data_IF_776124207753
#
_entry.id   IF_776124207753
#
_cell.length_a   1.000
_cell.length_b   1.000
_cell.length_c   1.000
_cell.angle_alpha   90.00
_cell.angle_beta   90.00
_cell.angle_gamma   90.00
#
_symmetry.space_group_name_H-M   'P 1'
#
loop_
_entity.id
_entity.type
_entity.pdbx_description
1 polymer ?
#
# COMPACT_ATOMS: atom_id res chain seq x y z
N UNK A 1 4.31 -24.62 9.33
CA UNK A 1 3.79 -24.72 10.69
C UNK A 1 2.94 -25.39 11.39
N UNK A 2 2.01 -25.73 10.74
CA UNK A 2 1.20 -26.89 11.44
C UNK A 2 1.50 -27.95 11.86
N UNK A 3 2.68 -28.37 10.98
CA UNK A 3 3.47 -29.68 11.39
C UNK A 3 4.51 -29.63 12.18
N UNK A 4 5.00 -28.32 12.16
CA UNK A 4 5.76 -27.84 13.26
C UNK A 4 5.33 -27.60 14.79
N UNK A 5 3.86 -27.67 14.72
CA UNK A 5 3.44 -27.45 16.00
C UNK A 5 2.77 -28.70 16.54
N UNK A 6 2.40 -29.30 15.69
CA UNK A 6 2.17 -30.97 15.58
C UNK A 6 3.31 -31.66 16.26
N UNK A 7 4.68 -31.60 15.83
CA UNK A 7 5.71 -32.34 16.84
C UNK A 7 6.45 -31.83 17.72
N UNK A 8 5.94 -29.97 17.64
CA UNK A 8 5.98 -29.71 18.99
C UNK A 8 5.36 -29.96 20.41
N UNK A 9 3.94 -30.18 19.74
CA UNK A 9 3.05 -30.73 21.02
C UNK A 9 3.55 -32.31 21.25
N UNK A 10 3.85 -33.05 20.15
CA UNK A 10 4.59 -34.58 20.55
C UNK A 10 5.67 -34.25 21.75
N UNK A 11 6.55 -33.76 21.08
CA UNK A 11 8.16 -33.59 21.72
C UNK A 11 7.48 -32.62 23.12
N UNK A 12 6.66 -32.12 23.67
CA UNK A 12 6.14 -31.71 24.68
C UNK A 12 5.87 -32.71 25.51
N UNK A 13 4.81 -33.38 25.03
CA UNK A 13 4.10 -34.71 25.86
C UNK A 13 5.02 -35.83 25.83
N UNK A 14 6.25 -35.51 25.27
CA UNK A 14 7.52 -36.70 25.30
C UNK A 14 8.16 -36.28 26.41
N UNK A 15 9.18 -34.96 26.77
CA UNK A 15 9.02 -34.35 27.42
C UNK A 15 9.54 -34.28 29.17
N UNK A 16 7.41 -34.62 29.05
CA UNK A 16 7.33 -34.34 30.77
C UNK A 16 6.78 -36.04 31.45
N UNK A 17 7.34 -36.97 31.00
CA UNK A 17 8.14 -38.13 31.53
C UNK A 17 7.22 -39.32 32.10
N UNK A 18 6.12 -39.27 31.59
CA UNK A 18 5.31 -40.81 31.97
C UNK A 18 4.49 -41.37 31.05
N UNK A 19 5.48 -42.17 30.36
CA UNK A 19 4.85 -42.88 29.19
C UNK A 19 4.52 -44.36 29.12
N UNK A 20 3.82 -44.63 30.62
CA UNK A 20 3.16 -46.06 30.91
C UNK A 20 1.74 -46.29 30.95
N UNK A 21 1.27 -45.42 30.23
CA UNK A 21 -0.13 -45.25 30.36
C UNK A 21 -0.99 -45.36 29.16
N UNK A 22 -0.25 -44.68 27.81
CA UNK A 22 -0.86 -44.29 26.77
C UNK A 22 -1.03 -45.23 26.15
N UNK A 23 -2.65 -45.82 26.38
CA UNK A 23 -3.67 -46.75 25.54
C UNK A 23 -3.92 -46.10 23.86
N UNK A 24 -4.32 -47.06 23.35
CA UNK A 24 -4.77 -46.20 21.61
C UNK A 24 -5.99 -45.30 21.91
N UNK A 25 -6.51 -45.25 22.68
CA UNK A 25 -7.74 -44.46 22.85
C UNK A 25 -7.15 -42.90 23.07
N UNK A 26 -6.37 -42.85 23.95
CA UNK A 26 -5.92 -41.30 23.87
C UNK A 26 -4.78 -41.36 23.04
N UNK A 27 -4.28 -41.63 22.12
CA UNK A 27 -3.68 -41.35 20.87
C UNK A 27 -4.73 -40.82 19.79
N UNK A 28 -5.86 -41.72 19.28
CA UNK A 28 -7.23 -41.40 18.98
C UNK A 28 -7.70 -40.06 19.52
N UNK A 29 -7.60 -39.99 21.03
CA UNK A 29 -8.35 -38.77 21.08
C UNK A 29 -7.56 -37.20 20.97
N UNK A 30 -6.04 -37.38 20.86
CA UNK A 30 -5.20 -36.63 20.70
C UNK A 30 -5.85 -36.01 19.15
N UNK A 31 -5.22 -37.39 18.37
CA UNK A 31 -5.39 -37.44 16.77
C UNK A 31 -6.95 -36.38 16.39
N UNK A 32 -8.17 -36.85 16.76
CA UNK A 32 -9.38 -36.18 16.67
C UNK A 32 -9.13 -34.56 17.47
N UNK A 33 -8.74 -34.03 18.95
CA UNK A 33 -8.04 -32.57 18.51
C UNK A 33 -7.33 -32.06 17.93
N UNK A 34 -6.40 -32.93 17.34
CA UNK A 34 -5.61 -32.05 16.36
C UNK A 34 -6.45 -31.85 14.85
N UNK A 35 -7.37 -32.91 14.60
CA UNK A 35 -7.91 -32.85 13.47
C UNK A 35 -9.45 -31.78 13.41
N UNK A 36 -9.64 -31.77 14.67
CA UNK A 36 -10.73 -30.75 15.12
C UNK A 36 -10.32 -29.00 14.98
N UNK A 37 -8.83 -28.87 15.08
CA UNK A 37 -7.99 -27.85 14.38
C UNK A 37 -7.97 -27.70 12.96
N UNK A 38 -7.87 -27.89 12.38
CA UNK A 38 -8.06 -28.07 10.89
C UNK A 38 -9.06 -26.91 10.58
N UNK A 39 -9.85 -27.42 11.70
CA UNK A 39 -11.28 -26.41 11.32
C UNK A 39 -11.65 -24.69 12.03
N UNK A 40 -10.53 -24.92 12.43
CA UNK A 40 -10.43 -23.42 13.72
C UNK A 40 -10.38 -22.29 12.57
N UNK A 41 -9.69 -22.30 11.55
CA UNK A 41 -10.09 -21.25 10.06
C UNK A 41 -10.98 -20.61 9.95
N UNK A 42 -12.10 -21.74 9.49
CA UNK A 42 -13.73 -21.65 9.51
C UNK A 42 -14.68 -21.30 10.84
N UNK A 43 -14.37 -21.72 11.75
CA UNK A 43 -15.31 -22.24 12.57
C UNK A 43 -14.63 -22.24 14.12
N UNK A 44 -14.21 -21.11 14.81
CA UNK A 44 -13.19 -20.99 16.15
C UNK A 44 -14.13 -21.54 17.08
N UNK A 45 -15.17 -20.50 17.11
CA UNK A 45 -15.90 -21.02 18.58
C UNK A 45 -16.63 -23.08 18.36
N UNK A 46 -16.92 -23.22 17.63
CA UNK A 46 -17.19 -24.51 17.48
C UNK A 46 -16.08 -25.70 17.32
N UNK A 47 -15.23 -25.23 17.31
CA UNK A 47 -13.55 -26.05 17.20
C UNK A 47 -13.07 -25.80 18.79
N UNK A 48 -13.47 -24.83 19.24
CA UNK A 48 -13.37 -24.64 20.86
C UNK A 48 -14.15 -25.48 21.46
N UNK A 49 -15.06 -25.81 21.26
CA UNK A 49 -16.18 -26.67 22.08
C UNK A 49 -16.35 -27.95 21.51
N UNK A 50 -15.67 -28.21 20.73
CA UNK A 50 -15.32 -29.48 20.70
C UNK A 50 -14.24 -30.26 21.19
N UNK A 51 -13.25 -29.22 21.11
CA UNK A 51 -11.99 -29.15 22.31
C UNK A 51 -12.36 -29.39 23.04
N UNK A 52 -13.27 -28.64 23.67
CA UNK A 52 -13.05 -29.03 25.29
C UNK A 52 -14.08 -29.91 26.23
N UNK A 53 -14.95 -30.78 24.80
CA UNK A 53 -15.69 -31.67 24.68
C UNK A 53 -14.81 -33.07 24.62
N UNK A 54 -13.82 -32.82 23.76
CA UNK A 54 -12.64 -33.98 24.11
C UNK A 54 -12.06 -34.18 24.97
N UNK A 55 -11.63 -32.66 25.75
CA UNK A 55 -10.89 -32.68 26.89
C UNK A 55 -11.39 -33.35 28.62
N UNK A 56 -12.94 -33.10 28.24
CA UNK A 56 -13.52 -33.97 29.54
C UNK A 56 -13.77 -35.42 28.91
N UNK A 57 -13.86 -35.50 27.59
CA UNK A 57 -14.09 -37.62 27.32
C UNK A 57 -12.47 -37.92 28.02
N UNK A 58 -11.55 -37.37 27.62
CA UNK A 58 -10.20 -37.64 27.82
C UNK A 58 -10.07 -37.73 29.49
N UNK A 59 -10.73 -37.24 30.30
CA UNK A 59 -10.44 -36.91 31.66
C UNK A 59 -11.22 -38.02 32.39
N UNK A 60 -12.30 -37.91 31.89
CA UNK A 60 -13.57 -39.27 31.94
C UNK A 60 -12.73 -40.77 31.99
N UNK A 61 -11.43 -41.00 30.86
CA UNK A 61 -10.76 -41.86 30.71
C UNK A 61 -9.75 -42.40 31.36
N UNK A 62 -9.55 -41.41 32.45
CA UNK A 62 -8.82 -41.36 33.73
C UNK A 62 -6.66 -40.57 33.12
N UNK A 63 -7.39 -39.83 31.72
CA UNK A 63 -5.99 -38.92 31.95
C UNK A 63 -5.81 -37.91 32.23
N UNK A 64 -4.96 -37.16 32.47
CA UNK A 64 -4.47 -36.11 33.01
C UNK A 64 -4.97 -35.15 32.19
N UNK A 65 -5.68 -33.47 32.35
CA UNK A 65 -5.81 -32.25 31.61
C UNK A 65 -4.59 -32.02 30.26
N UNK A 66 -3.53 -32.37 31.17
CA UNK A 66 -2.05 -31.64 30.39
C UNK A 66 -1.97 -32.05 29.28
N UNK A 67 -2.55 -33.23 29.13
CA UNK A 67 -2.24 -34.15 27.64
C UNK A 67 -2.99 -33.46 26.33
N UNK A 68 -4.34 -32.80 26.96
CA UNK A 68 -4.93 -31.34 26.01
C UNK A 68 -5.16 -30.15 26.10
N UNK A 69 -4.27 -29.72 27.60
CA UNK A 69 -4.31 -27.96 27.40
C UNK A 69 -3.60 -27.83 26.23
N UNK A 70 -2.31 -27.93 25.49
CA UNK A 70 -2.13 -27.10 24.35
C UNK A 70 -3.16 -27.26 23.59
N UNK A 71 -3.99 -28.16 23.05
CA UNK A 71 -4.95 -28.20 21.87
C UNK A 71 -6.13 -27.01 22.30
N UNK A 72 -6.19 -27.04 23.94
CA UNK A 72 -7.39 -25.88 24.42
C UNK A 72 -6.72 -24.17 23.81
N UNK A 73 -5.31 -24.49 24.40
CA UNK A 73 -4.39 -22.89 24.67
C UNK A 73 -4.62 -22.37 22.87
N UNK A 74 -4.37 -23.23 21.46
CA UNK A 74 -4.42 -23.02 20.47
C UNK A 74 -5.91 -22.74 19.81
N UNK A 75 -6.86 -23.18 20.37
CA UNK A 75 -7.84 -22.76 19.98
C UNK A 75 -9.03 -21.37 20.40
N UNK A 76 -8.22 -21.21 21.94
CA UNK A 76 -8.15 -19.98 22.56
C UNK A 76 -7.99 -18.99 21.63
N UNK A 77 -6.44 -18.88 21.08
CA UNK A 77 -5.60 -18.26 21.11
C UNK A 77 -6.71 -18.17 19.56
N UNK A 78 -7.04 -18.83 18.52
CA UNK A 78 -7.45 -18.99 17.29
C UNK A 78 -8.95 -18.03 17.60
N UNK A 79 -9.75 -18.38 18.25
CA UNK A 79 -10.77 -17.71 19.12
C UNK A 79 -10.63 -15.68 18.81
N UNK A 80 -9.62 -15.56 20.26
CA UNK A 80 -9.00 -14.48 20.39
C UNK A 80 -8.37 -13.68 19.32
N UNK A 81 -8.02 -14.08 18.20
CA UNK A 81 -7.25 -13.62 16.76
C UNK A 81 -8.33 -13.42 16.28
N UNK A 82 -9.94 -13.94 16.40
CA UNK A 82 -10.49 -13.20 15.21
C UNK A 82 -12.03 -12.78 15.64
N UNK A 83 -11.88 -13.08 16.98
CA UNK A 83 -13.33 -12.13 17.85
C UNK A 83 -12.89 -11.33 18.60
N UNK A 84 -13.60 -9.70 18.22
CA UNK A 84 -12.90 -8.77 19.32
C UNK A 84 -12.55 -8.86 20.75
N UNK A 85 -12.01 -7.92 21.41
CA UNK A 85 -11.59 -7.97 22.84
C UNK A 85 -12.25 -8.10 23.74
N UNK A 86 -13.34 -8.13 23.49
CA UNK A 86 -14.84 -8.44 24.49
C UNK A 86 -14.89 -10.27 24.28
N UNK A 87 -15.22 -10.37 22.97
CA UNK A 87 -15.23 -12.11 22.58
C UNK A 87 -14.54 -12.72 23.15
N UNK A 88 -12.92 -12.35 23.00
CA UNK A 88 -11.88 -12.82 23.56
C UNK A 88 -11.36 -13.20 24.36
N UNK A 89 -12.08 -11.91 25.59
CA UNK A 89 -11.83 -12.47 27.39
C UNK A 89 -13.26 -13.38 27.45
N UNK A 90 -14.29 -12.82 27.27
CA UNK A 90 -15.50 -13.72 27.51
C UNK A 90 -15.25 -15.46 27.69
N UNK A 91 -14.86 -15.22 25.82
CA UNK A 91 -14.63 -16.85 25.97
C UNK A 91 -13.07 -17.48 26.60
N UNK A 92 -11.73 -16.63 27.00
CA UNK A 92 -10.70 -17.29 27.98
C UNK A 92 -11.47 -17.36 29.52
N UNK A 93 -12.28 -16.51 29.70
CA UNK A 93 -13.35 -16.59 31.21
C UNK A 93 -13.80 -17.98 30.89
N UNK A 94 -14.76 -18.14 30.31
CA UNK A 94 -15.73 -19.43 30.00
C UNK A 94 -14.45 -20.28 29.99
N UNK A 95 -13.53 -20.32 29.07
CA UNK A 95 -12.69 -21.58 29.07
C UNK A 95 -11.81 -21.79 30.48
N UNK A 96 -11.62 -20.91 31.30
CA UNK A 96 -11.00 -21.04 32.21
C UNK A 96 -11.70 -21.37 33.22
N UNK A 97 -12.92 -20.94 33.69
CA UNK A 97 -14.21 -21.56 34.31
C UNK A 97 -14.25 -22.75 33.92
N UNK A 98 -14.40 -23.68 33.03
CA UNK A 98 -14.49 -24.43 32.78
C UNK A 98 -13.75 -25.99 32.61
N UNK A 99 -12.24 -25.28 32.52
CA UNK A 99 -11.23 -26.00 33.30
C UNK A 99 -11.04 -26.39 34.54
N UNK A 100 -11.55 -25.28 35.33
CA UNK A 100 -11.54 -25.13 36.94
C UNK A 100 -12.92 -26.42 37.45
N UNK A 101 -14.08 -26.08 37.07
CA UNK A 101 -15.09 -27.02 37.04
C UNK A 101 -14.23 -28.28 36.84
N UNK A 102 -13.70 -29.02 35.55
CA UNK A 102 -13.45 -30.38 35.43
C UNK A 102 -12.13 -30.97 36.44
N UNK A 103 -11.45 -29.68 36.48
CA UNK A 103 -10.10 -30.01 37.53
C UNK A 103 -10.89 -30.53 38.74
N UNK A 104 -11.63 -29.81 39.41
CA UNK A 104 -12.30 -30.24 40.45
C UNK A 104 -13.43 -31.62 40.78
N UNK A 105 -13.78 -31.34 39.36
CA UNK A 105 -14.69 -32.74 39.24
C UNK A 105 -14.07 -34.10 39.06
N UNK A 106 -12.97 -33.76 38.43
CA UNK A 106 -11.99 -35.45 37.99
C UNK A 106 -10.99 -35.51 38.89
N UNK A 107 -10.61 -34.55 39.89
CA UNK A 107 -9.26 -34.43 40.95
C UNK A 107 -9.60 -34.18 41.90
N UNK A 108 -10.49 -35.27 42.66
CA UNK A 108 -11.03 -34.31 44.34
C UNK A 108 -9.87 -34.89 45.50
N UNK A 109 -8.98 -35.26 45.07
CA UNK A 109 -8.00 -35.65 46.32
C UNK A 109 -6.78 -35.43 46.30
N UNK A 110 -6.65 -34.14 45.61
CA UNK A 110 -4.87 -33.10 45.79
C UNK A 110 -5.31 -31.98 46.25
N UNK A 111 -4.83 -31.51 47.08
CA UNK A 111 -4.70 -29.97 47.67
C UNK A 111 -3.93 -29.11 46.21
N UNK A 112 -4.77 -27.74 46.87
CA UNK A 112 -4.39 -26.93 45.31
C UNK A 112 -2.88 -26.81 45.02
N UNK A 113 -2.27 -27.64 44.37
CA UNK A 113 -0.89 -27.22 43.64
C UNK A 113 -1.01 -26.44 42.56
N UNK A 114 0.72 -25.54 43.30
CA UNK A 114 0.89 -24.54 42.05
C UNK A 114 0.92 -24.88 40.34
N UNK A 115 0.73 -26.15 39.93
CA UNK A 115 0.89 -26.51 39.07
C UNK A 115 -0.66 -26.27 38.24
N UNK A 116 -1.78 -26.52 38.52
CA UNK A 116 -3.05 -26.06 38.13
C UNK A 116 -3.23 -24.32 38.12
N UNK A 117 -2.54 -23.61 39.21
CA UNK A 117 -2.51 -21.97 38.65
C UNK A 117 -2.20 -21.75 37.53
N UNK A 118 -1.10 -22.70 36.89
CA UNK A 118 -0.09 -22.38 35.94
C UNK A 118 -1.13 -22.35 34.39
N UNK A 119 -2.17 -23.51 34.26
CA UNK A 119 -3.12 -23.68 33.50
C UNK A 119 -3.58 -22.78 32.78
N UNK A 120 -4.57 -22.01 34.38
CA UNK A 120 -5.60 -21.34 33.65
C UNK A 120 -4.48 -19.80 33.67
N UNK A 121 -3.30 -19.50 34.00
CA UNK A 121 -2.05 -18.37 33.55
C UNK A 121 -2.14 -18.82 32.25
N UNK A 122 -1.72 -19.95 31.50
CA UNK A 122 -1.53 -20.08 30.10
C UNK A 122 -2.92 -20.18 29.00
N UNK A 123 -4.02 -19.95 29.74
CA UNK A 123 -5.27 -19.92 29.04
C UNK A 123 -4.82 -18.42 28.87
N UNK A 124 -5.19 -17.41 30.02
CA UNK A 124 -5.06 -16.32 29.57
C UNK A 124 -4.24 -15.56 28.60
N UNK A 125 -2.58 -16.18 29.00
CA UNK A 125 -1.97 -15.84 28.04
C UNK A 125 -2.15 -15.77 26.75
N UNK A 126 -2.75 -16.93 26.45
CA UNK A 126 -3.03 -17.21 25.00
C UNK A 126 -4.07 -16.46 24.46
N UNK A 127 -4.90 -16.08 25.10
CA UNK A 127 -5.95 -15.11 25.02
C UNK A 127 -5.42 -13.58 24.62
N UNK A 128 -4.44 -13.27 25.46
CA UNK A 128 -3.89 -12.13 25.78
C UNK A 128 -2.57 -11.85 24.57
N UNK A 129 -2.04 -12.84 24.20
CA UNK A 129 -1.31 -13.15 22.77
C UNK A 129 -2.24 -12.82 21.49
N UNK A 130 -3.51 -13.74 21.49
CA UNK A 130 -4.18 -13.51 20.63
C UNK A 130 -4.45 -12.26 20.43
N UNK A 131 -5.01 -11.40 21.65
CA UNK A 131 -5.30 -10.36 21.34
C UNK A 131 -4.59 -9.13 21.01
N UNK A 132 -3.36 -9.01 21.54
CA UNK A 132 -2.27 -8.80 20.96
C UNK A 132 -1.83 -8.50 19.58
N UNK A 133 -1.97 -9.76 18.98
CA UNK A 133 -1.61 -10.02 17.98
C UNK A 133 -2.59 -9.70 16.60
N UNK A 134 -3.85 -9.26 17.49
CA UNK A 134 -5.04 -9.22 16.40
C UNK A 134 -4.93 -7.46 16.90
N UNK A 135 -4.50 -7.06 17.66
CA UNK A 135 -4.80 -5.59 18.00
C UNK A 135 -3.56 -4.85 16.78
N UNK A 136 -1.93 -5.67 16.78
CA UNK A 136 -0.75 -5.49 16.23
C UNK A 136 -1.29 -5.21 14.66
N UNK A 137 -1.80 -6.00 13.90
CA UNK A 137 -2.28 -6.26 12.76
C UNK A 137 -3.12 -5.33 12.41
N UNK A 138 -4.45 -4.98 13.05
CA UNK A 138 -5.13 -3.46 12.62
C UNK A 138 -4.58 -2.45 12.81
N UNK A 139 -3.34 -1.92 13.94
CA UNK A 139 -2.67 -0.55 13.48
C UNK A 139 -2.17 -1.23 12.43
N UNK A 140 -0.76 -2.08 11.95
CA UNK A 140 -0.40 -2.04 10.84
C UNK A 140 -1.01 -1.74 9.50
N UNK A 141 -2.30 -2.41 9.51
CA UNK A 141 -3.63 -1.99 8.66
C UNK A 141 -3.72 -1.04 8.30
N UNK A 142 -3.93 -0.18 9.82
CA UNK A 142 -4.36 1.54 9.48
C UNK A 142 -3.08 2.43 8.87
N UNK A 143 -2.03 2.13 9.06
CA UNK A 143 -0.86 2.77 9.09
C UNK A 143 -0.62 2.48 7.43
N UNK A 144 -0.83 1.39 6.69
CA UNK A 144 -0.40 0.84 5.87
C UNK A 144 -1.78 1.59 4.69
N UNK A 145 -2.81 1.90 5.10
CA UNK A 145 -3.79 2.41 4.57
C UNK A 145 -3.92 4.08 4.85
N UNK A 146 -3.11 4.92 5.71
CA UNK A 146 -2.77 6.20 5.78
C UNK A 146 -2.01 6.28 5.08
N UNK A 147 -0.63 5.48 5.22
CA UNK A 147 0.52 5.87 3.93
C UNK A 147 0.01 5.71 2.63
N UNK A 148 -0.46 4.64 2.07
CA UNK A 148 -1.37 4.79 0.88
C UNK A 148 -2.33 6.04 0.21
N UNK A 149 -3.20 6.80 1.33
CA UNK A 149 -3.66 7.67 1.14
C UNK A 149 -2.83 8.78 1.01
N UNK A 150 -2.14 9.35 1.84
CA UNK A 150 -0.69 10.01 2.04
C UNK A 150 -0.03 9.80 0.77
N UNK A 151 0.57 8.75 -0.03
CA UNK A 151 0.76 9.27 -1.27
C UNK A 151 -0.11 9.34 -2.30
N UNK A 152 -0.91 8.92 -2.48
CA UNK A 152 -2.15 9.75 -3.19
C UNK A 152 -2.41 10.57 -3.46
N UNK A 153 -2.67 11.68 -1.99
CA UNK A 153 -2.54 13.25 -2.10
C UNK A 153 -1.51 13.40 -2.49
N UNK A 154 -0.37 13.12 -2.10
CA UNK A 154 1.11 13.80 -2.71
C UNK A 154 0.83 13.67 -3.91
N UNK A 155 0.74 12.72 -5.27
CA UNK A 155 0.75 12.25 -6.28
C UNK A 155 -0.01 13.63 -6.84
N UNK A 156 -1.61 13.55 -6.50
CA UNK A 156 -2.09 14.38 -6.86
C UNK A 156 -2.22 15.97 -6.83
N UNK A 157 -1.21 16.50 -5.90
CA UNK A 157 -0.81 17.57 -5.70
C UNK A 157 0.26 18.11 -6.17
N UNK A 158 1.17 17.22 -6.74
CA UNK A 158 2.24 17.28 -7.39
C UNK A 158 1.37 17.71 -8.85
N UNK A 159 0.68 17.12 -9.15
CA UNK A 159 -0.11 16.67 -10.68
C UNK A 159 -0.83 18.30 -10.90
N UNK A 160 -1.23 18.65 -9.88
CA UNK A 160 -1.87 19.89 -9.27
C UNK A 160 -1.48 21.26 -9.62
N UNK A 161 -0.08 20.91 -9.07
CA UNK A 161 0.97 21.77 -9.09
C UNK A 161 1.50 21.82 -10.12
N UNK A 162 1.86 21.02 -11.17
CA UNK A 162 2.35 21.36 -12.26
C UNK A 162 1.09 22.02 -13.30
N UNK A 163 0.09 21.39 -13.09
CA UNK A 163 -0.92 21.94 -13.66
C UNK A 163 -1.48 23.54 -13.46
N UNK A 164 -1.14 23.92 -12.16
CA UNK A 164 -1.27 25.09 -11.97
C UNK A 164 -0.08 25.98 -12.75
N UNK A 165 0.86 25.73 -12.62
CA UNK A 165 2.38 26.12 -12.96
C UNK A 165 2.01 26.42 -14.93
N UNK A 166 1.60 25.58 -15.41
CA UNK A 166 1.03 25.62 -16.73
C UNK A 166 0.37 26.42 -17.49
N UNK A 167 -0.60 26.56 -16.52
CA UNK A 167 -0.96 27.56 -16.46
C UNK A 167 -0.67 29.31 -16.65
N UNK A 168 -0.35 29.46 -15.32
CA UNK A 168 0.72 30.54 -15.20
C UNK A 168 1.20 31.00 -16.30
N UNK A 169 2.24 29.88 -16.38
CA UNK A 169 3.05 29.94 -17.94
C UNK A 169 2.74 30.34 -18.82
N UNK A 170 1.19 29.91 -19.32
CA UNK A 170 0.37 30.56 -20.56
C UNK A 170 0.27 31.62 -20.38
N UNK A 171 -0.34 32.16 -19.31
CA UNK A 171 -0.82 33.32 -19.14
C UNK A 171 0.24 34.78 -19.35
N UNK A 172 1.64 34.42 -18.86
CA UNK A 172 2.93 34.88 -19.16
C UNK A 172 2.85 34.97 -20.54
N UNK A 173 2.77 33.97 -21.12
CA UNK A 173 3.06 33.81 -22.31
C UNK A 173 2.17 35.33 -23.23
N UNK A 174 0.98 34.43 -23.01
CA UNK A 174 -0.40 35.37 -23.54
C UNK A 174 -0.03 37.28 -23.60
N UNK A 175 0.43 37.74 -22.05
CA UNK A 175 0.50 38.55 -21.92
C UNK A 175 1.76 39.27 -22.90
N UNK A 176 2.73 38.70 -22.62
CA UNK A 176 4.20 39.18 -23.38
C UNK A 176 3.46 39.28 -24.90
N UNK A 177 3.11 38.44 -25.79
CA UNK A 177 2.70 38.01 -27.35
C UNK A 177 1.49 39.20 -27.24
N UNK A 178 0.35 39.09 -26.82
CA UNK A 178 -0.24 40.61 -26.73
C UNK A 178 0.05 41.57 -26.83
N UNK A 179 1.24 42.18 -25.78
CA UNK A 179 1.55 43.39 -25.83
C UNK A 179 2.11 43.21 -26.91
N UNK A 180 2.96 42.65 -27.20
CA UNK A 180 3.95 42.66 -28.45
C UNK A 180 3.00 43.09 -30.04
N UNK A 181 2.18 42.29 -29.60
CA UNK A 181 1.36 42.25 -31.01
C UNK A 181 0.38 43.52 -31.15
N UNK A 182 -0.04 44.16 -29.93
CA UNK A 182 -0.01 45.63 -29.99
C UNK A 182 0.10 46.44 -30.11
N UNK A 183 1.81 46.56 -29.94
CA UNK A 183 2.77 47.47 -30.43
C UNK A 183 3.21 47.18 -31.80
N UNK A 184 3.41 46.47 -32.43
CA UNK A 184 3.52 45.98 -33.92
C UNK A 184 2.09 46.85 -34.52
N UNK A 185 1.05 46.16 -33.96
CA UNK A 185 -0.34 46.92 -34.86
C UNK A 185 -0.48 47.97 -34.93
N UNK A 186 -0.32 48.84 -33.59
CA UNK A 186 -0.19 50.60 -33.65
C UNK A 186 0.93 51.05 -34.30
N UNK A 187 2.19 50.96 -34.38
CA UNK A 187 3.30 51.17 -35.35
C UNK A 187 2.81 50.71 -36.67
N UNK A 188 2.22 49.76 -37.14
CA UNK A 188 1.53 49.46 -38.56
C UNK A 188 0.51 50.54 -39.00
N UNK A 189 -0.18 50.79 -38.03
CA UNK A 189 -1.02 51.24 -37.90
C UNK A 189 -0.99 53.20 -38.56
N UNK A 190 0.61 53.49 -37.63
CA UNK A 190 0.92 54.92 -38.29
C UNK A 190 1.04 54.76 -39.36
N UNK A 191 2.32 53.69 -39.77
CA UNK A 191 2.72 53.69 -41.21
C UNK A 191 1.30 54.14 -42.31
N UNK A 192 0.45 53.26 -42.07
CA UNK A 192 -1.06 53.61 -43.33
C UNK A 192 -1.47 54.67 -43.06
N UNK A 193 -1.47 55.55 -41.58
CA UNK A 193 -2.13 56.83 -41.55
C UNK A 193 -0.96 57.85 -42.27
N UNK A 194 0.16 57.52 -42.08
CA UNK A 194 0.91 58.73 -42.96
C UNK A 194 0.86 58.85 -44.60
N UNK A 195 1.20 57.32 -44.95
CA UNK A 195 0.90 57.34 -46.24
C UNK A 195 -0.11 57.60 -46.52
N UNK A 196 -1.22 57.42 -46.13
CA UNK A 196 -2.86 57.77 -46.60
C UNK A 196 -2.91 59.88 -46.39
N UNK A 197 -2.07 60.08 -45.40
CA UNK A 197 -1.91 61.18 -45.62
C UNK A 197 -1.04 62.17 -46.31
N UNK A 198 0.08 61.81 -47.11
CA UNK A 198 0.79 61.69 -48.01
C UNK A 198 1.54 62.31 -47.76
N UNK A 199 2.42 61.97 -46.16
CA UNK A 199 3.32 62.33 -45.10
C UNK A 199 4.33 61.54 -46.15
N UNK A 200 5.59 61.80 -45.88
CA UNK A 200 6.81 61.14 -46.00
C UNK A 200 6.69 59.56 -45.18
N UNK A 201 6.78 59.01 -45.12
CA UNK A 201 7.29 57.47 -43.88
C UNK A 201 8.68 57.90 -43.73
N UNK A 202 8.67 57.78 -42.14
CA UNK A 202 9.71 57.60 -41.49
C UNK A 202 11.09 56.78 -42.07
N UNK A 203 12.05 56.99 -42.52
CA UNK A 203 13.16 55.91 -42.50
C UNK A 203 13.11 55.04 -41.66
N UNK A 204 13.19 53.95 -41.76
CA UNK A 204 13.42 52.83 -40.54
C UNK A 204 12.38 52.50 -39.92
N UNK A 205 10.86 52.86 -40.27
CA UNK A 205 9.85 52.50 -39.76
C UNK A 205 9.24 51.17 -39.70
N UNK A 206 9.92 50.74 -40.98
CA UNK A 206 9.55 49.14 -41.43
C UNK A 206 10.32 47.64 -40.85
N UNK A 207 11.98 48.80 -40.88
CA UNK A 207 12.84 48.09 -39.91
C UNK A 207 12.71 47.94 -38.76
N UNK A 208 11.84 49.03 -38.11
CA UNK A 208 11.48 49.03 -36.53
C UNK A 208 10.46 47.63 -36.50
N UNK A 209 9.62 47.76 -37.21
CA UNK A 209 8.12 46.84 -37.27
C UNK A 209 9.14 45.05 -37.52
N UNK A 210 10.26 44.98 -38.25
CA UNK A 210 10.35 43.79 -38.89
C UNK A 210 11.22 43.48 -37.52
N UNK A 211 12.08 44.46 -36.58
CA UNK A 211 12.81 43.84 -35.40
C UNK A 211 11.85 43.87 -34.54
N UNK A 212 11.18 44.09 -34.12
CA UNK A 212 10.07 44.11 -33.05
C UNK A 212 9.49 42.64 -33.56
N UNK A 213 9.55 42.45 -34.45
CA UNK A 213 8.65 41.58 -34.77
C UNK A 213 9.56 39.81 -34.71
N UNK A 214 10.76 40.26 -35.08
CA UNK A 214 12.01 38.82 -35.26
C UNK A 214 12.17 39.28 -33.25
N UNK A 215 12.15 40.10 -32.65
CA UNK A 215 12.59 39.45 -31.30
C UNK A 215 11.17 39.02 -30.29
N UNK A 216 10.24 39.42 -30.38
CA UNK A 216 8.79 38.59 -30.28
C UNK A 216 9.33 37.48 -30.61
N UNK A 217 9.02 36.92 -31.84
CA UNK A 217 9.31 35.79 -32.62
C UNK A 217 10.67 34.55 -31.55
N UNK A 218 11.29 35.31 -31.03
CA UNK A 218 12.80 34.62 -30.85
C UNK A 218 12.57 34.62 -29.02
N UNK A 219 11.67 35.40 -28.44
CA UNK A 219 11.23 35.66 -27.16
C UNK A 219 10.38 34.07 -27.10
N UNK A 220 8.99 34.21 -27.90
CA UNK A 220 8.44 32.50 -28.24
C UNK A 220 9.29 31.49 -28.05
N UNK A 221 10.14 31.12 -29.08
CA UNK A 221 10.87 30.39 -29.27
C UNK A 221 11.77 29.55 -28.00
N UNK A 222 12.23 31.04 -27.40
CA UNK A 222 12.97 30.27 -26.16
C UNK A 222 12.16 30.24 -25.22
N UNK A 223 10.71 30.68 -24.88
CA UNK A 223 10.16 30.11 -23.72
C UNK A 223 9.38 29.01 -23.67
N UNK A 224 8.74 28.67 -25.42
CA UNK A 224 8.52 27.65 -25.51
C UNK A 224 9.95 25.97 -25.75
N UNK A 225 10.71 26.48 -26.44
CA UNK A 225 11.77 25.32 -26.34
C UNK A 225 11.71 25.26 -25.21
N UNK A 226 12.17 25.85 -23.82
CA UNK A 226 11.83 25.71 -22.34
C UNK A 226 11.03 24.87 -21.89
N UNK A 227 9.94 25.31 -22.22
CA UNK A 227 8.48 23.89 -21.97
C UNK A 227 8.91 22.30 -22.64
N UNK A 228 9.35 22.84 -24.10
CA UNK A 228 9.60 21.22 -24.61
C UNK A 228 10.53 20.31 -23.72
N UNK A 229 11.42 20.56 -23.14
CA UNK A 229 12.13 20.25 -22.35
C UNK A 229 12.26 19.74 -21.23
N UNK A 230 11.17 20.37 -20.63
CA UNK A 230 10.62 19.79 -19.58
C UNK A 230 9.44 18.96 -19.22
N UNK A 231 9.45 18.21 -20.54
CA UNK A 231 8.39 17.78 -20.85
C UNK A 231 8.84 16.31 -21.85
N UNK A 232 10.27 16.33 -22.18
CA UNK A 232 11.00 15.43 -22.40
C UNK A 232 11.75 14.43 -21.19
N UNK A 233 11.85 14.55 -20.37
CA UNK A 233 11.93 13.87 -18.75
C UNK A 233 10.91 12.51 -18.67
N UNK A 234 9.98 12.76 -19.87
CA UNK A 234 8.86 11.62 -19.85
C UNK A 234 8.63 11.22 -21.21
N UNK A 235 9.30 11.77 -22.33
CA UNK A 235 8.87 10.90 -23.40
C UNK A 235 10.34 10.30 -24.15
N UNK A 236 11.06 9.05 -23.82
CA UNK A 236 12.10 8.50 -24.54
C UNK A 236 12.19 9.00 -25.94
N UNK A 237 13.46 9.50 -26.27
CA UNK A 237 14.14 9.15 -27.47
C UNK A 237 12.70 9.03 -28.62
N UNK A 238 12.96 10.37 -29.09
CA UNK A 238 12.44 10.72 -30.21
C UNK A 238 14.02 10.74 -31.48
N UNK A 239 13.70 9.55 -32.15
CA UNK A 239 14.95 9.52 -33.00
C UNK A 239 15.05 10.58 -33.89
N UNK A 240 16.58 11.43 -33.62
CA UNK A 240 17.27 12.52 -34.33
C UNK A 240 16.86 12.18 -36.05
N UNK A 241 16.11 13.59 -36.36
CA UNK A 241 15.28 13.49 -37.86
C UNK A 241 16.99 13.09 -38.55
N UNK A 242 17.08 12.05 -39.49
CA UNK A 242 17.82 11.64 -40.47
C UNK A 242 18.23 12.04 -41.33
N UNK A 243 19.14 11.76 -42.45
CA UNK A 243 19.38 12.70 -43.65
C UNK A 243 18.56 12.48 -44.70
N UNK A 244 17.13 11.44 -44.44
CA UNK A 244 16.39 11.22 -45.57
C UNK A 244 15.50 12.87 -45.67
N UNK A 245 15.39 13.77 -44.72
CA UNK A 245 15.02 15.08 -45.02
C UNK A 245 15.59 16.66 -45.23
N UNK A 246 16.95 15.79 -46.02
CA UNK A 246 18.38 16.93 -46.67
C UNK A 246 17.58 17.19 -47.82
N UNK A 247 17.01 16.73 -48.63
CA UNK A 247 16.49 16.87 -49.96
C UNK A 247 14.93 18.34 -49.52
N UNK A 248 14.57 17.44 -48.89
CA UNK A 248 13.22 18.72 -48.12
C UNK A 248 14.24 20.29 -47.58
N UNK A 249 14.69 20.53 -46.92
CA UNK A 249 16.13 21.10 -46.43
C UNK A 249 16.37 21.75 -47.51
N UNK A 250 17.29 21.50 -48.40
CA UNK A 250 17.48 22.28 -49.99
C UNK A 250 16.67 22.88 -50.76
N UNK A 251 15.26 21.75 -50.54
CA UNK A 251 14.60 22.34 -51.69
C UNK A 251 13.72 24.22 -50.60
N UNK A 252 14.13 23.77 -49.31
CA UNK A 252 13.45 24.85 -48.70
C UNK A 252 14.48 26.30 -48.99
N UNK A 253 15.65 25.98 -48.99
CA UNK A 253 16.87 27.02 -49.26
C UNK A 253 16.59 27.36 -50.86
N UNK A 254 16.64 26.81 -51.75
CA UNK A 254 16.41 27.01 -52.81
C UNK A 254 15.28 27.95 -53.25
N UNK A 255 14.48 27.58 -52.42
CA UNK A 255 12.60 28.61 -52.35
C UNK A 255 13.14 29.93 -51.74
N UNK A 256 13.72 30.59 -51.30
CA UNK A 256 14.54 31.43 -50.57
C UNK A 256 15.95 32.04 -51.08
N UNK A 257 15.90 31.57 -52.79
CA UNK A 257 17.10 31.73 -53.54
C UNK A 257 18.52 31.19 -53.58
N UNK A 258 18.48 30.54 -52.18
CA UNK A 258 20.00 30.37 -51.88
C UNK A 258 20.54 29.37 -52.69
N UNK A 259 21.37 28.79 -53.46
CA UNK A 259 21.67 27.51 -54.21
C UNK A 259 23.08 27.18 -52.99
N UNK A 260 22.56 26.03 -52.68
CA UNK A 260 22.89 24.84 -51.77
C UNK A 260 23.37 23.90 -52.49
N UNK A 261 24.52 23.27 -52.74
CA UNK A 261 25.40 22.12 -53.10
C UNK A 261 25.43 21.04 -51.80
N UNK A 262 24.85 19.81 -51.78
CA UNK A 262 25.22 18.95 -50.98
C UNK A 262 26.59 17.90 -51.65
N UNK A 263 27.48 17.54 -50.48
CA UNK A 263 28.80 17.18 -50.85
C UNK A 263 28.48 15.41 -49.91
#
# INVERSE_FOLDING_TARGET
MITAVLGLLTLLVIDRGDLGGLNAGHVLLIVAGSCALLMRRRAPVPTLAVVLVLSVVNQAAGSPLDVMLPAIEVAVYTVALRTGRRGAWATAALTAAWVAVTVLAFQSELPVNPQRLGAAAWIVAAAAVGDAVRSRRAVVAALRERAERAERTRAEEAARQVAEERVRISRDLHDIVAHQLTLIHAQAGVGVHLENAGVPRPDGLLEQIRDGAKVALQELRTTVGALSHGTEAGLAHQPMPGLSLLDDLTRSFKLAGLQVDVR
#
